data_IF_570712030077
#
_entry.id   IF_570712030077
#
_cell.length_a   1.000
_cell.length_b   1.000
_cell.length_c   1.000
_cell.angle_alpha   90.00
_cell.angle_beta   90.00
_cell.angle_gamma   90.00
#
_symmetry.space_group_name_H-M   'P 1'
#
loop_
_entity.id
_entity.type
_entity.pdbx_description
1 polymer ?
#
# COMPACT_ATOMS: atom_id res chain seq x y z
N UNK A 1 14.79 -12.66 11.31
CA UNK A 1 13.96 -13.59 9.76
C UNK A 1 14.10 -12.11 8.48
N UNK A 2 13.83 -12.79 7.76
CA UNK A 2 13.41 -11.37 6.55
C UNK A 2 12.28 -11.51 6.07
N UNK A 3 11.49 -10.57 6.26
CA UNK A 3 9.95 -10.77 5.87
C UNK A 3 9.81 -10.86 4.34
N UNK A 4 10.21 -10.96 3.58
CA UNK A 4 10.13 -11.30 2.69
C UNK A 4 10.74 -12.81 2.07
N UNK A 5 10.86 -13.47 2.86
CA UNK A 5 11.76 -14.64 2.57
C UNK A 5 10.57 -16.09 1.86
N UNK A 6 11.05 -17.24 1.43
CA UNK A 6 10.06 -17.60 0.84
C UNK A 6 9.49 -18.30 1.43
N UNK A 7 9.59 -19.11 2.33
CA UNK A 7 9.23 -19.48 4.36
C UNK A 7 7.74 -17.97 4.42
N UNK A 8 8.24 -17.00 4.19
CA UNK A 8 7.17 -15.70 4.66
C UNK A 8 6.45 -15.97 3.78
N UNK A 9 6.41 -15.83 2.39
CA UNK A 9 5.62 -15.48 1.13
C UNK A 9 4.83 -17.32 0.80
N UNK A 10 5.20 -17.93 1.19
CA UNK A 10 3.88 -19.08 1.67
C UNK A 10 3.23 -18.82 2.51
N UNK A 11 3.13 -17.89 3.71
CA UNK A 11 2.61 -17.71 4.44
C UNK A 11 1.29 -17.26 4.46
N UNK A 12 1.29 -16.33 3.10
CA UNK A 12 0.66 -15.68 2.87
C UNK A 12 -0.84 -16.08 2.09
N UNK A 13 -0.52 -17.34 1.68
CA UNK A 13 -1.75 -18.29 0.55
C UNK A 13 -2.99 -18.31 1.29
N UNK A 14 -2.74 -18.87 2.71
CA UNK A 14 -4.00 -18.63 3.62
C UNK A 14 -4.63 -17.41 3.57
N UNK A 15 -3.97 -16.50 3.24
CA UNK A 15 -4.79 -14.95 3.39
C UNK A 15 -4.98 -14.58 2.03
N UNK A 16 -4.44 -14.88 1.10
CA UNK A 16 -4.77 -14.52 -0.22
C UNK A 16 -6.11 -15.71 -0.61
N UNK A 17 -6.32 -16.72 -0.26
CA UNK A 17 -7.36 -17.26 0.08
C UNK A 17 -8.67 -16.80 0.40
N UNK A 18 -8.73 -16.59 2.19
CA UNK A 18 -9.64 -16.20 2.08
C UNK A 18 -10.23 -14.61 1.53
N UNK A 19 -9.66 -13.81 1.16
CA UNK A 19 -9.62 -12.78 0.15
C UNK A 19 -10.47 -13.14 -1.63
N UNK A 20 -9.93 -14.29 -1.50
CA UNK A 20 -10.30 -14.91 -3.29
C UNK A 20 -11.96 -14.91 -2.57
N UNK A 21 -12.08 -16.03 -1.22
CA UNK A 21 -13.32 -16.90 -1.29
C UNK A 21 -14.48 -15.71 -1.22
N UNK A 22 -13.73 -14.29 -0.06
CA UNK A 22 -14.97 -13.14 -0.02
C UNK A 22 -15.35 -12.68 -1.29
N UNK A 23 -14.33 -12.24 -2.17
CA UNK A 23 -14.78 -12.16 -3.80
C UNK A 23 -15.63 -13.21 -4.43
N UNK A 24 -15.53 -14.24 -4.22
CA UNK A 24 -16.11 -15.08 -4.87
C UNK A 24 -17.75 -15.12 -4.44
N UNK A 25 -17.72 -14.76 -3.02
CA UNK A 25 -19.16 -14.63 -2.26
C UNK A 25 -19.97 -13.43 -2.84
N UNK A 26 -18.91 -12.49 -2.59
CA UNK A 26 -19.72 -11.30 -3.29
C UNK A 26 -19.79 -11.27 -4.83
N UNK A 27 -19.71 -12.09 -5.62
CA UNK A 27 -19.98 -12.33 -6.97
C UNK A 27 -20.76 -13.23 -7.08
N UNK A 28 -21.34 -14.11 -6.20
CA UNK A 28 -22.73 -15.02 -6.46
C UNK A 28 -23.42 -14.28 -5.64
N UNK A 29 -23.74 -13.39 -4.96
CA UNK A 29 -24.34 -12.68 -4.64
C UNK A 29 -25.14 -11.47 -5.75
N UNK A 30 -24.63 -11.33 -6.27
CA UNK A 30 -24.76 -10.01 -7.69
C UNK A 30 -25.25 -10.93 -8.57
N UNK A 31 -26.75 -11.80 -8.36
CA UNK A 31 -27.24 -12.65 -9.58
C UNK A 31 -27.90 -12.22 -10.67
N UNK A 32 -27.46 -12.15 -11.75
CA UNK A 32 -28.01 -11.90 -13.25
C UNK A 32 -27.78 -10.20 -13.77
N UNK A 33 -26.23 -9.83 -13.12
CA UNK A 33 -25.55 -8.33 -13.56
C UNK A 33 -24.17 -8.42 -14.00
N UNK A 34 -24.34 -8.22 -15.33
CA UNK A 34 -22.85 -7.57 -15.29
C UNK A 34 -21.79 -7.08 -14.51
N UNK A 35 -20.60 -7.56 -14.37
CA UNK A 35 -19.92 -7.43 -13.24
C UNK A 35 -18.68 -7.04 -14.23
N UNK A 36 -17.70 -5.81 -13.45
CA UNK A 36 -16.33 -5.29 -13.97
C UNK A 36 -15.55 -6.21 -13.58
N UNK A 37 -15.03 -7.50 -13.99
CA UNK A 37 -13.80 -8.21 -13.39
C UNK A 37 -12.61 -7.61 -12.98
N UNK A 38 -12.17 -6.66 -13.95
CA UNK A 38 -10.85 -5.94 -13.99
C UNK A 38 -11.57 -5.28 -12.33
N UNK A 39 -12.06 -4.70 -12.12
CA UNK A 39 -12.51 -4.04 -10.85
C UNK A 39 -12.73 -4.91 -9.64
N UNK A 40 -13.13 -5.55 -9.93
CA UNK A 40 -13.02 -6.71 -8.66
C UNK A 40 -11.77 -7.49 -8.66
N UNK A 41 -10.96 -8.05 -9.13
CA UNK A 41 -9.53 -8.21 -9.58
C UNK A 41 -8.45 -7.15 -8.80
N UNK A 42 -8.96 -6.04 -8.99
CA UNK A 42 -8.32 -4.63 -8.48
C UNK A 42 -8.76 -4.55 -6.81
N UNK A 43 -10.04 -4.69 -6.97
CA UNK A 43 -9.90 -4.51 -4.96
C UNK A 43 -9.20 -5.75 -4.46
N UNK A 44 -9.10 -6.79 -5.23
CA UNK A 44 -9.12 -8.25 -4.34
C UNK A 44 -7.15 -8.15 -4.53
N UNK A 45 -6.71 -7.81 -4.91
CA UNK A 45 -4.97 -7.46 -5.28
C UNK A 45 -4.70 -6.14 -4.18
N UNK A 46 -5.70 -5.23 -4.33
CA UNK A 46 -5.39 -3.99 -2.85
C UNK A 46 -5.62 -4.34 -1.63
N UNK A 47 -6.83 -5.70 -1.35
CA UNK A 47 -7.15 -5.96 0.02
C UNK A 47 -5.63 -6.74 -0.12
N UNK A 48 -5.13 -7.64 -0.33
CA UNK A 48 -4.25 -8.90 -0.70
C UNK A 48 -2.98 -7.72 0.23
N UNK A 49 -2.56 -6.81 -0.81
CA UNK A 49 -1.66 -6.10 -0.08
C UNK A 49 -1.92 -5.71 0.92
N UNK A 50 -2.72 -4.61 1.27
CA UNK A 50 -3.37 -4.19 2.32
C UNK A 50 -3.01 -4.97 3.52
N UNK A 51 -3.63 -6.28 3.67
CA UNK A 51 -3.50 -6.89 4.60
C UNK A 51 -2.11 -8.07 5.31
N UNK A 52 -1.02 -8.03 3.73
CA UNK A 52 -0.15 -8.38 3.96
C UNK A 52 1.07 -7.32 4.51
N UNK A 53 0.78 -6.10 3.93
CA UNK A 53 1.46 -5.02 4.31
C UNK A 53 1.29 -4.14 6.01
N UNK A 54 0.01 -4.62 5.76
CA UNK A 54 -0.37 -3.52 7.70
C UNK A 54 -1.30 -4.67 8.35
N UNK A 55 -1.15 -5.40 8.12
CA UNK A 55 -1.85 -6.77 9.09
C UNK A 55 -3.46 -6.78 8.88
N UNK A 56 -3.89 -7.31 10.29
CA UNK A 56 -5.53 -6.80 10.82
C UNK A 56 -5.62 -5.72 11.32
N UNK A 57 -4.47 -4.61 11.63
CA UNK A 57 -4.45 -3.36 12.66
C UNK A 57 -5.48 -2.09 11.95
N UNK A 58 -5.57 -2.06 11.14
CA UNK A 58 -6.50 -0.96 10.11
C UNK A 58 -7.69 -1.37 10.36
N UNK A 59 -8.28 -0.48 11.45
CA UNK A 59 -9.78 -0.21 11.69
C UNK A 59 -10.71 0.34 10.27
N UNK A 60 -10.11 0.86 9.61
CA UNK A 60 -10.74 1.71 8.00
C UNK A 60 -10.57 0.78 7.21
N UNK A 61 -10.17 -0.69 7.11
CA UNK A 61 -9.20 -1.25 5.96
C UNK A 61 -10.11 -0.98 4.49
N UNK A 62 -11.36 -0.77 4.26
CA UNK A 62 -11.57 -0.16 3.47
C UNK A 62 -11.49 1.00 2.85
N UNK A 63 -11.55 2.10 3.65
CA UNK A 63 -10.96 3.17 3.00
C UNK A 63 -9.32 3.05 2.58
N UNK A 64 -8.61 2.68 3.27
CA UNK A 64 -7.45 2.31 3.39
C UNK A 64 -7.29 1.84 2.06
N UNK A 65 -8.07 0.39 1.27
CA UNK A 65 -8.20 0.09 -0.04
C UNK A 65 -8.62 1.19 -0.96
N UNK A 66 -9.35 1.49 -0.58
CA UNK A 66 -10.18 3.05 -1.76
C UNK A 66 -9.13 3.92 -1.74
N UNK A 67 -8.32 4.54 -1.33
CA UNK A 67 -7.19 5.48 -1.42
C UNK A 67 -6.17 4.74 -1.93
N UNK A 68 -5.74 3.67 -1.52
CA UNK A 68 -4.29 2.76 -2.45
C UNK A 68 -5.05 2.62 -3.78
N UNK A 69 -6.29 2.49 -3.74
CA UNK A 69 -6.92 2.58 -5.19
C UNK A 69 -6.40 3.91 -6.20
N UNK A 70 -6.90 4.74 -5.22
CA UNK A 70 -6.54 6.29 -6.13
C UNK A 70 -5.28 6.38 -6.44
N UNK A 71 -4.28 5.88 -5.11
CA UNK A 71 -2.61 6.14 -5.35
C UNK A 71 -2.51 5.01 -6.50
N UNK A 72 -2.65 4.13 -6.61
CA UNK A 72 -1.73 3.18 -8.02
C UNK A 72 -2.93 3.52 -9.49
N UNK A 73 -3.58 3.78 -9.78
CA UNK A 73 -4.71 5.15 -10.68
C UNK A 73 -3.57 5.99 -10.61
N UNK A 74 -2.76 6.59 -10.08
CA UNK A 74 -2.42 7.70 -10.93
C UNK A 74 -0.63 7.41 -10.55
N UNK A 75 -0.59 6.39 -10.07
CA UNK A 75 0.67 6.30 -9.99
C UNK A 75 1.20 5.41 -11.80
N UNK A 76 0.18 4.71 -12.55
CA UNK A 76 -0.20 4.26 -13.47
C UNK A 76 -0.73 5.30 -14.51
N UNK A 77 -0.19 6.57 -14.52
CA UNK A 77 0.02 7.54 -15.09
C UNK A 77 0.44 8.17 -15.78
N UNK A 78 0.85 7.63 -17.20
CA UNK A 78 2.27 8.12 -17.92
C UNK A 78 2.19 9.26 -17.98
N UNK A 79 3.44 10.31 -17.60
CA UNK A 79 3.40 11.13 -17.64
C UNK A 79 4.53 11.54 -18.48
N UNK A 80 3.93 12.09 -19.69
CA UNK A 80 4.70 12.40 -20.88
C UNK A 80 5.45 13.31 -20.60
N UNK A 81 5.89 14.38 -19.16
CA UNK A 81 7.04 14.50 -19.22
C UNK A 81 8.77 13.64 -18.83
N UNK A 82 8.25 12.71 -18.26
CA UNK A 82 8.99 11.56 -17.93
C UNK A 82 9.88 11.48 -19.86
N UNK A 83 8.79 10.84 -21.11
CA UNK A 83 9.43 10.70 -21.83
C UNK A 83 9.90 11.88 -22.97
N UNK A 84 10.21 13.25 -22.40
CA UNK A 84 10.59 14.29 -23.34
C UNK A 84 11.13 15.05 -21.99
N UNK A 85 11.99 14.58 -21.41
CA UNK A 85 12.46 15.67 -20.79
C UNK A 85 13.29 17.21 -21.21
N UNK A 86 13.59 17.16 -22.15
CA UNK A 86 13.77 18.29 -23.15
C UNK A 86 12.98 19.12 -23.33
N UNK A 87 11.74 19.09 -23.47
CA UNK A 87 10.04 19.67 -23.57
C UNK A 87 9.82 20.42 -22.09
N UNK A 88 10.55 20.97 -21.32
CA UNK A 88 10.32 21.87 -19.99
C UNK A 88 8.92 22.33 -19.83
N UNK A 89 8.46 22.95 -21.16
CA UNK A 89 7.04 23.35 -20.96
C UNK A 89 6.12 22.72 -21.11
N UNK A 90 6.14 21.23 -20.77
CA UNK A 90 5.17 20.05 -20.24
C UNK A 90 5.49 20.16 -19.07
N UNK A 91 6.44 20.37 -18.37
CA UNK A 91 6.80 20.37 -16.76
C UNK A 91 5.47 21.39 -16.46
N UNK A 92 5.34 22.32 -16.34
CA UNK A 92 4.80 23.71 -16.56
C UNK A 92 3.29 23.27 -17.28
N UNK A 93 2.80 22.62 -17.97
CA UNK A 93 1.30 22.34 -18.18
C UNK A 93 0.76 21.28 -17.45
N UNK A 94 1.37 20.03 -17.41
CA UNK A 94 1.12 18.59 -16.89
C UNK A 94 0.35 19.02 -16.31
N UNK A 95 0.25 19.63 -15.47
CA UNK A 95 -0.64 20.04 -13.78
C UNK A 95 -0.18 18.81 -12.76
N UNK A 96 0.70 17.67 -13.46
CA UNK A 96 1.02 16.52 -12.62
C UNK A 96 1.49 16.81 -11.35
N UNK A 97 2.01 17.88 -10.89
CA UNK A 97 2.91 18.27 -9.56
C UNK A 97 1.72 18.21 -8.68
N UNK A 98 0.31 18.87 -8.77
CA UNK A 98 -0.91 19.82 -8.14
C UNK A 98 -1.44 17.95 -8.08
N UNK A 99 -1.45 17.59 -8.92
CA UNK A 99 -2.34 16.33 -8.88
C UNK A 99 -1.71 15.36 -7.69
N UNK A 100 -0.33 15.59 -7.84
CA UNK A 100 0.51 14.56 -7.01
C UNK A 100 0.61 14.74 -5.19
N UNK A 101 0.22 16.49 -5.02
CA UNK A 101 0.64 17.11 -3.91
C UNK A 101 -0.65 16.94 -3.31
N UNK A 102 -1.99 16.90 -4.25
CA UNK A 102 -3.43 16.80 -3.47
C UNK A 102 -3.37 15.15 -3.27
N UNK A 103 -2.81 13.95 -3.99
CA UNK A 103 -3.26 13.07 -3.34
C UNK A 103 -2.00 12.34 -2.22
N UNK A 104 -1.04 13.13 -2.03
CA UNK A 104 0.03 13.15 -0.89
C UNK A 104 -0.75 13.59 0.03
N UNK A 105 -1.40 14.93 0.46
CA UNK A 105 -2.70 15.49 1.26
C UNK A 105 -3.78 14.64 1.63
N UNK A 106 -3.71 13.53 0.82
CA UNK A 106 -5.31 12.50 1.15
C UNK A 106 -4.92 11.12 1.55
N UNK A 107 -3.19 10.31 1.69
CA UNK A 107 -2.77 9.79 1.93
C UNK A 107 -2.30 9.51 2.97
N UNK A 108 -0.92 11.04 3.51
CA UNK A 108 -0.59 10.98 4.48
C UNK A 108 -1.19 11.06 5.96
N UNK A 109 -2.56 11.30 5.96
CA UNK A 109 -3.22 11.40 7.15
C UNK A 109 -3.21 9.62 7.51
N UNK A 110 -3.49 8.81 6.37
CA UNK A 110 -4.09 7.47 6.21
C UNK A 110 -2.76 6.88 6.90
N UNK A 111 -1.41 6.92 6.27
CA UNK A 111 -0.31 6.08 6.47
C UNK A 111 -0.22 6.71 7.94
N UNK A 112 0.12 8.27 8.69
CA UNK A 112 -0.25 8.14 9.88
C UNK A 112 -1.23 7.21 10.28
N UNK A 113 -2.11 7.01 10.37
CA UNK A 113 -3.29 6.07 11.63
C UNK A 113 -2.69 4.64 11.66
N UNK A 114 -2.09 4.60 10.01
CA UNK A 114 -1.70 3.16 10.12
C UNK A 114 -0.15 2.92 11.24
N UNK A 115 0.58 3.77 11.17
CA UNK A 115 1.47 3.60 11.73
C UNK A 115 1.47 3.88 13.00
N UNK A 116 0.58 4.62 13.64
CA UNK A 116 0.13 5.27 15.28
C UNK A 116 -0.66 4.25 15.83
N UNK A 117 -1.33 2.97 14.90
CA UNK A 117 -1.98 1.95 15.45
C UNK A 117 -1.11 0.71 15.60
N UNK A 118 0.31 0.62 15.07
CA UNK A 118 1.18 -0.11 15.47
C UNK A 118 2.05 0.20 16.30
N UNK A 119 2.37 1.17 16.35
CA UNK A 119 3.18 1.96 17.72
C UNK A 119 2.55 1.71 18.74
N UNK A 120 0.75 1.79 19.14
CA UNK A 120 0.43 1.56 20.17
C UNK A 120 0.13 -0.12 20.25
N UNK A 121 0.26 -0.80 19.34
CA UNK A 121 -0.17 -2.06 19.77
C UNK A 121 1.11 -3.08 19.97
N UNK A 122 2.70 -2.97 19.35
CA UNK A 122 3.88 -2.56 19.85
C UNK A 122 3.96 -2.54 21.88
N UNK A 123 3.05 -1.73 22.13
CA UNK A 123 2.96 -1.02 23.50
C UNK A 123 2.21 -2.10 24.61
N UNK A 124 1.37 -3.38 23.85
CA UNK A 124 -0.08 -3.82 23.96
C UNK A 124 0.96 -4.85 23.34
N UNK A 125 0.49 -6.18 24.82
CA UNK A 125 1.17 -7.27 25.40
C UNK A 125 0.49 -8.69 24.26
N UNK A 126 0.03 -7.68 23.44
CA UNK A 126 -1.18 -8.74 22.07
C UNK A 126 -0.81 -8.78 20.69
N UNK A 127 0.36 -8.53 20.15
CA UNK A 127 1.00 -8.71 18.91
C UNK A 127 1.08 -10.31 18.48
N UNK A 128 0.02 -10.11 17.70
CA UNK A 128 -0.28 -11.50 17.03
C UNK A 128 0.55 -11.57 15.77
N UNK A 129 1.57 -11.77 15.44
CA UNK A 129 2.69 -11.50 14.30
C UNK A 129 2.99 -10.48 13.91
N UNK A 130 4.17 -10.50 13.33
CA UNK A 130 5.13 -9.16 12.50
C UNK A 130 4.44 -8.59 11.59
N UNK A 131 4.42 -7.73 10.76
CA UNK A 131 3.82 -7.63 9.59
C UNK A 131 4.87 -6.52 9.28
N UNK A 132 5.07 -5.90 7.96
CA UNK A 132 5.85 -4.95 6.81
C UNK A 132 5.78 -3.48 7.76
N UNK A 133 4.97 -3.09 8.75
CA UNK A 133 4.84 -1.65 9.61
C UNK A 133 5.66 -2.15 10.54
N UNK A 134 5.60 -3.34 11.43
CA UNK A 134 6.33 -3.64 12.79
C UNK A 134 8.06 -3.75 12.22
N UNK A 135 8.29 -4.22 11.20
CA UNK A 135 9.57 -5.02 10.56
C UNK A 135 10.14 -3.69 10.54
N UNK A 136 9.31 -2.33 9.85
CA UNK A 136 10.13 -1.02 9.77
C UNK A 136 10.29 -0.39 11.18
N UNK A 137 9.35 -0.12 11.95
CA UNK A 137 9.25 0.40 13.14
C UNK A 137 10.32 -0.10 14.05
N UNK A 138 10.67 -1.59 13.82
CA UNK A 138 11.70 -2.03 14.82
C UNK A 138 13.16 -1.78 14.31
N UNK A 139 13.21 -1.33 13.09
CA UNK A 139 14.69 -0.96 12.19
C UNK A 139 15.21 0.26 12.97
N UNK A 140 14.00 0.89 12.41
CA UNK A 140 14.06 2.40 12.76
C UNK A 140 14.05 2.31 14.11
N UNK A 141 13.79 2.01 14.84
CA UNK A 141 13.78 1.96 16.92
C UNK A 141 15.34 1.62 17.11
N UNK A 142 16.43 0.61 16.20
CA UNK A 142 17.18 -0.31 16.61
C UNK A 142 18.78 0.53 16.55
N UNK A 143 18.37 1.62 15.38
CA UNK A 143 19.39 2.67 15.05
C UNK A 143 20.86 2.12 14.71
N UNK A 144 20.69 0.83 14.10
CA UNK A 144 22.16 0.06 13.59
C UNK A 144 22.19 0.57 11.93
N UNK A 145 21.89 1.55 11.34
CA UNK A 145 22.51 2.24 9.91
C UNK A 145 22.89 3.53 10.50
N UNK A 146 23.73 3.25 9.61
CA UNK A 146 24.58 4.70 9.00
C UNK A 146 23.68 5.81 8.87
N UNK A 147 22.36 5.79 8.46
CA UNK A 147 21.34 6.40 7.90
C UNK A 147 20.36 6.24 8.86
N UNK A 148 19.72 7.25 9.44
CA UNK A 148 18.60 6.58 10.30
C UNK A 148 16.77 6.51 9.26
N UNK A 149 16.62 5.49 9.72
CA UNK A 149 15.19 5.46 9.15
C UNK A 149 14.14 6.37 9.89
N UNK A 150 14.01 7.28 8.92
CA UNK A 150 12.67 7.90 9.70
C UNK A 150 11.59 7.37 8.86
N UNK A 151 10.41 8.16 9.43
CA UNK A 151 8.86 8.14 9.56
C UNK A 151 8.62 8.07 7.89
N UNK A 152 9.23 8.80 7.17
CA UNK A 152 8.84 9.43 5.95
C UNK A 152 9.41 8.23 5.13
N UNK A 153 10.57 7.75 5.64
CA UNK A 153 11.32 6.40 4.60
C UNK A 153 9.83 4.98 4.73
N UNK A 154 9.44 5.12 6.31
CA UNK A 154 8.82 3.84 6.11
C UNK A 154 7.27 4.34 5.52
N UNK A 155 6.73 5.91 5.46
CA UNK A 155 5.29 6.02 4.84
C UNK A 155 5.69 5.38 3.10
N UNK A 156 6.80 5.61 2.50
CA UNK A 156 7.47 5.49 1.25
C UNK A 156 7.15 4.33 0.63
N UNK A 157 7.69 3.40 1.82
CA UNK A 157 7.89 2.07 1.30
C UNK A 157 6.65 1.22 1.85
N UNK A 158 5.59 1.51 2.61
CA UNK A 158 4.44 1.61 2.92
C UNK A 158 3.50 1.95 0.91
N UNK A 159 4.07 2.60 0.77
CA UNK A 159 3.21 3.04 -0.44
C UNK A 159 3.37 2.73 -1.74
N UNK A 160 4.77 2.11 -2.03
CA UNK A 160 5.65 1.89 -3.22
C UNK A 160 4.40 0.74 -3.80
N UNK A 161 3.79 1.27 -5.07
CA UNK A 161 3.48 0.31 -5.62
C UNK A 161 4.30 0.00 -6.65
N UNK A 162 4.36 -2.06 -7.07
CA UNK A 162 5.56 -2.10 -8.20
C UNK A 162 5.43 -1.40 -9.36
N UNK A 163 5.89 -0.55 -9.74
CA UNK A 163 7.06 0.44 -10.95
C UNK A 163 8.03 1.15 -10.31
N UNK A 164 8.97 0.68 -10.48
CA UNK A 164 10.12 0.81 -10.31
C UNK A 164 11.20 2.10 -10.54
N UNK A 165 11.50 2.14 -9.08
CA UNK A 165 13.16 2.39 -8.94
C UNK A 165 13.82 3.00 -10.60
N UNK A 166 13.20 3.45 -11.54
CA UNK A 166 13.94 3.58 -12.66
C UNK A 166 14.41 5.35 -12.34
N UNK A 167 15.96 5.04 -11.98
CA UNK A 167 16.91 7.02 -12.45
C UNK A 167 17.13 6.95 -13.93
#
# INVERSE_FOLDING_TARGET
MELLSTKNVTSFFPMMFDETCLLVSSIKAMAERPINISEKMYLLTSAIICRASIGRTCKDQGSVIMLMKQVASFAGVFNVVDLFPSLKILHFISGTNRKLLEMHRKVDPVLEIIINEHETEQLATKHIGEDLVDVLLRLQNSHDFQIPITRNNIKAIILTDENDMVI
#
